data_IF_218716393638
#
_entry.id   IF_218716393638
#
_cell.length_a   1.000
_cell.length_b   1.000
_cell.length_c   1.000
_cell.angle_alpha   90.00
_cell.angle_beta   90.00
_cell.angle_gamma   90.00
#
_symmetry.space_group_name_H-M   'P 1'
#
loop_
_entity.id
_entity.type
_entity.pdbx_description
1 polymer ?
#
# COMPACT_ATOMS: atom_id res chain seq x y z
N UNK A 1 51.20 19.83 22.31
CA UNK A 1 51.58 20.33 23.48
C UNK A 1 50.39 19.35 24.20
N UNK A 2 50.49 18.59 25.23
CA UNK A 2 50.40 18.01 26.22
C UNK A 2 48.35 17.04 25.78
N UNK A 3 48.29 15.67 25.51
CA UNK A 3 48.80 14.47 25.98
C UNK A 3 48.67 14.37 26.98
N UNK A 4 48.12 13.36 27.32
CA UNK A 4 48.17 12.25 28.61
C UNK A 4 47.17 11.07 28.37
N UNK A 5 47.44 10.25 28.97
CA UNK A 5 46.75 8.69 29.10
C UNK A 5 46.79 8.29 30.26
N UNK A 6 45.21 7.43 30.53
CA UNK A 6 45.64 6.01 31.15
C UNK A 6 45.70 6.62 32.91
N UNK A 7 44.80 5.78 33.55
CA UNK A 7 45.03 4.56 34.60
C UNK A 7 44.16 4.29 35.37
N UNK A 8 43.73 2.31 35.63
CA UNK A 8 43.48 1.94 37.01
C UNK A 8 43.11 2.51 38.00
N UNK A 9 42.13 1.53 39.03
CA UNK A 9 41.90 1.52 40.70
C UNK A 9 41.24 0.81 40.64
N UNK A 10 40.90 -0.54 41.19
CA UNK A 10 40.29 -1.42 41.79
C UNK A 10 40.13 -1.10 43.63
N UNK A 11 39.25 -1.49 44.00
CA UNK A 11 39.14 -1.86 45.85
C UNK A 11 37.92 -2.92 45.90
N UNK A 12 39.08 -3.88 46.93
CA UNK A 12 38.29 -4.63 47.82
C UNK A 12 37.88 -4.51 48.98
N UNK A 13 37.17 -4.40 49.88
CA UNK A 13 37.14 -4.68 51.23
C UNK A 13 36.37 -5.24 52.07
N UNK A 14 36.46 -6.21 53.31
CA UNK A 14 35.86 -7.06 53.93
C UNK A 14 36.02 -6.60 55.25
N UNK A 15 34.91 -7.39 56.31
CA UNK A 15 34.33 -8.41 56.48
C UNK A 15 33.53 -7.98 57.35
N UNK A 16 32.45 -8.87 57.40
CA UNK A 16 31.04 -8.98 58.88
C UNK A 16 29.97 -10.38 58.41
N UNK A 17 29.85 -10.68 59.73
CA UNK A 17 29.67 -12.34 59.35
C UNK A 17 28.69 -12.93 60.76
N UNK A 18 27.39 -12.76 60.93
CA UNK A 18 26.33 -13.72 61.91
C UNK A 18 25.39 -13.77 61.49
N UNK A 19 24.15 -14.57 61.43
CA UNK A 19 24.15 -16.33 62.19
C UNK A 19 23.15 -16.91 62.27
N UNK A 20 23.09 -18.25 61.49
CA UNK A 20 21.74 -18.76 61.76
C UNK A 20 21.74 -20.65 60.86
N UNK A 21 22.12 -20.88 61.04
CA UNK A 21 22.34 -22.74 61.48
C UNK A 21 20.97 -23.30 59.78
N UNK A 22 21.07 -23.73 59.35
CA UNK A 22 21.76 -25.57 58.92
C UNK A 22 20.32 -26.36 58.41
N UNK A 23 21.10 -28.09 58.06
CA UNK A 23 21.81 -28.29 57.05
C UNK A 23 21.06 -29.19 55.63
N UNK A 24 22.12 -30.02 55.02
CA UNK A 24 21.89 -31.06 54.43
C UNK A 24 21.10 -30.73 53.02
N UNK A 25 21.39 -31.30 51.83
CA UNK A 25 22.40 -32.84 51.27
C UNK A 25 23.22 -32.33 50.37
N UNK A 26 23.78 -33.57 49.57
CA UNK A 26 24.69 -33.82 49.23
C UNK A 26 24.28 -33.77 47.61
N UNK A 27 25.17 -33.53 46.92
CA UNK A 27 25.05 -32.94 45.18
C UNK A 27 25.32 -34.23 44.68
N UNK A 28 24.45 -34.71 43.86
CA UNK A 28 24.03 -35.56 42.71
C UNK A 28 24.22 -34.85 41.55
N UNK A 29 25.62 -35.47 41.23
CA UNK A 29 25.72 -34.90 39.34
C UNK A 29 24.90 -35.59 38.59
N UNK A 30 23.67 -35.76 37.87
CA UNK A 30 22.93 -36.40 36.70
C UNK A 30 22.95 -36.16 35.42
N UNK A 31 23.61 -36.18 34.34
CA UNK A 31 23.32 -35.82 33.03
C UNK A 31 22.47 -36.15 32.46
N UNK A 32 21.81 -34.39 32.25
CA UNK A 32 20.52 -34.58 31.24
C UNK A 32 20.48 -34.23 30.15
N UNK A 33 20.62 -35.72 29.10
CA UNK A 33 20.68 -35.60 27.75
C UNK A 33 19.17 -35.86 26.98
N UNK A 34 18.38 -34.20 27.19
CA UNK A 34 17.26 -34.53 26.68
C UNK A 34 16.60 -33.20 26.18
N UNK A 35 17.38 -32.92 25.26
CA UNK A 35 17.15 -31.90 24.46
C UNK A 35 15.63 -31.75 23.62
N UNK A 36 14.69 -31.36 24.42
CA UNK A 36 13.67 -30.51 24.24
C UNK A 36 13.70 -30.14 22.64
N UNK A 37 12.69 -30.61 21.44
CA UNK A 37 12.74 -30.19 20.10
C UNK A 37 12.51 -28.62 19.89
N UNK A 38 13.07 -27.92 19.73
CA UNK A 38 13.13 -26.60 19.20
C UNK A 38 11.85 -26.58 18.47
N UNK A 39 10.92 -25.96 18.69
CA UNK A 39 9.85 -25.72 17.76
C UNK A 39 9.99 -24.96 16.88
N UNK A 40 9.98 -25.62 15.56
CA UNK A 40 9.91 -24.73 14.55
C UNK A 40 9.41 -22.98 14.53
N UNK A 41 9.95 -21.93 14.14
CA UNK A 41 9.46 -20.96 14.35
C UNK A 41 8.10 -20.65 13.21
N UNK A 42 6.77 -20.02 13.49
CA UNK A 42 5.26 -20.36 12.96
C UNK A 42 5.98 -19.94 11.59
N UNK A 43 5.51 -20.70 10.43
CA UNK A 43 5.96 -20.24 9.29
C UNK A 43 4.99 -19.47 9.00
N UNK A 44 5.55 -17.80 8.60
CA UNK A 44 5.45 -16.79 8.13
C UNK A 44 4.92 -16.99 6.92
N UNK A 45 3.39 -16.86 6.69
CA UNK A 45 2.32 -17.19 5.39
C UNK A 45 3.20 -16.05 4.25
N UNK A 46 3.82 -15.96 3.49
CA UNK A 46 4.24 -14.92 2.61
C UNK A 46 3.06 -14.96 2.13
N UNK A 47 2.20 -13.78 2.04
CA UNK A 47 1.06 -13.43 1.54
C UNK A 47 1.55 -13.66 -0.18
N UNK A 48 0.73 -14.59 -0.85
CA UNK A 48 1.31 -15.03 -1.90
C UNK A 48 0.39 -13.68 -3.28
N UNK A 49 1.88 -12.99 -3.45
CA UNK A 49 1.35 -11.97 -4.68
C UNK A 49 0.22 -12.46 -5.49
N UNK A 50 -0.83 -12.14 -5.91
CA UNK A 50 -1.98 -12.88 -6.42
C UNK A 50 -2.51 -11.45 -7.71
N UNK A 51 -1.70 -11.00 -8.29
CA UNK A 51 -1.05 -10.56 -9.56
C UNK A 51 -1.65 -11.31 -10.35
N UNK A 52 -2.35 -10.64 -11.65
CA UNK A 52 -2.57 -11.07 -13.19
C UNK A 52 -1.46 -11.67 -13.95
N UNK A 53 -0.78 -9.87 -13.74
CA UNK A 53 0.57 -9.83 -14.33
C UNK A 53 1.71 -10.53 -13.54
N UNK A 54 2.42 -11.31 -14.58
CA UNK A 54 3.63 -11.93 -13.51
C UNK A 54 5.32 -11.86 -14.65
N UNK A 55 6.18 -12.24 -14.23
CA UNK A 55 7.30 -12.42 -14.52
C UNK A 55 7.18 -13.66 -15.63
N UNK A 56 7.36 -13.21 -17.15
CA UNK A 56 7.74 -14.33 -17.90
C UNK A 56 9.29 -14.87 -18.40
N UNK A 57 8.93 -16.68 -18.25
CA UNK A 57 9.72 -17.40 -17.43
C UNK A 57 10.88 -17.39 -18.71
N UNK A 58 10.39 -16.90 -20.16
CA UNK A 58 11.47 -17.29 -21.48
C UNK A 58 11.98 -15.56 -21.68
N UNK A 59 11.95 -14.71 -20.84
CA UNK A 59 12.34 -13.26 -20.93
C UNK A 59 13.74 -13.19 -21.75
N UNK A 60 13.74 -12.21 -22.63
CA UNK A 60 14.91 -11.66 -23.06
C UNK A 60 14.53 -10.20 -23.25
N UNK A 61 15.62 -9.04 -22.53
CA UNK A 61 15.26 -7.88 -22.45
C UNK A 61 15.69 -7.16 -24.08
N UNK A 62 16.60 -7.98 -24.68
CA UNK A 62 17.01 -7.26 -26.02
C UNK A 62 15.73 -7.50 -26.87
N UNK A 63 15.73 -8.75 -27.27
CA UNK A 63 14.32 -9.33 -28.22
C UNK A 63 13.16 -8.79 -28.15
N UNK A 64 12.84 -8.24 -26.84
CA UNK A 64 11.99 -7.54 -26.70
C UNK A 64 12.23 -6.06 -26.34
N UNK A 65 13.18 -5.71 -26.43
CA UNK A 65 13.22 -4.16 -27.29
C UNK A 65 13.33 -3.96 -28.44
N UNK A 66 13.93 -4.92 -29.17
CA UNK A 66 13.64 -5.01 -30.62
C UNK A 66 12.47 -5.30 -31.40
N UNK A 67 11.57 -6.12 -30.52
CA UNK A 67 10.29 -5.94 -31.07
C UNK A 67 9.17 -4.41 -30.64
N UNK A 68 9.58 -4.25 -30.01
CA UNK A 68 9.17 -2.45 -29.82
C UNK A 68 9.90 -1.58 -30.36
N UNK A 69 11.28 -1.86 -30.63
CA UNK A 69 11.42 -0.77 -31.79
C UNK A 69 11.03 -0.65 -33.13
N UNK A 70 10.67 -2.20 -33.39
CA UNK A 70 10.03 -2.79 -34.65
C UNK A 70 9.03 -1.88 -34.66
N UNK A 71 7.80 -1.99 -33.51
CA UNK A 71 6.50 -1.60 -33.67
C UNK A 71 6.58 -0.12 -34.28
N UNK A 72 7.37 0.97 -33.61
CA UNK A 72 7.77 2.04 -33.49
C UNK A 72 8.24 2.50 -34.47
N UNK A 73 8.55 1.71 -35.74
CA UNK A 73 9.35 2.05 -37.29
C UNK A 73 8.53 2.18 -37.83
N UNK A 74 8.60 3.65 -38.44
CA UNK A 74 8.45 3.65 -40.28
C UNK A 74 6.53 4.91 -39.95
N UNK A 75 5.99 4.60 -40.77
CA UNK A 75 4.44 5.25 -40.89
C UNK A 75 3.22 4.72 -39.76
N UNK A 76 2.92 5.26 -38.94
CA UNK A 76 2.35 4.81 -37.56
C UNK A 76 3.28 3.79 -36.66
N UNK A 77 2.48 2.84 -36.23
CA UNK A 77 2.82 2.42 -34.81
C UNK A 77 1.77 0.98 -34.75
N UNK A 78 2.51 0.12 -34.38
CA UNK A 78 1.48 -1.30 -33.71
C UNK A 78 1.16 -1.51 -32.21
N UNK A 79 0.49 -0.68 -32.19
CA UNK A 79 -0.20 -0.57 -30.86
C UNK A 79 -0.40 -1.99 -30.27
N UNK A 80 -0.90 -2.98 -31.25
CA UNK A 80 -1.06 -4.20 -30.97
C UNK A 80 -0.05 -5.11 -29.94
N UNK A 81 1.40 -4.88 -30.57
CA UNK A 81 2.71 -5.50 -30.79
C UNK A 81 3.03 -5.11 -29.39
N UNK A 82 2.68 -3.56 -28.66
CA UNK A 82 3.51 -3.02 -28.04
C UNK A 82 2.05 -3.02 -26.62
N UNK A 83 0.98 -3.65 -26.42
CA UNK A 83 0.56 -3.20 -25.42
C UNK A 83 0.36 -5.19 -25.28
N UNK A 84 0.54 -6.17 -26.09
CA UNK A 84 0.56 -7.58 -25.66
C UNK A 84 1.82 -8.00 -25.15
N UNK A 85 3.08 -7.00 -25.73
CA UNK A 85 4.23 -7.04 -24.86
C UNK A 85 4.47 -6.63 -23.64
N UNK A 86 3.72 -5.19 -23.27
CA UNK A 86 4.34 -4.67 -21.91
C UNK A 86 3.04 -5.33 -21.09
N UNK A 87 1.83 -5.92 -21.32
CA UNK A 87 1.20 -6.55 -20.22
C UNK A 87 1.26 -7.86 -20.15
N UNK A 88 2.40 -8.59 -20.73
CA UNK A 88 3.14 -9.84 -20.50
C UNK A 88 4.49 -9.70 -19.80
N UNK A 89 5.03 -8.78 -19.62
CA UNK A 89 5.93 -8.73 -18.24
C UNK A 89 5.59 -7.98 -17.30
N UNK A 90 6.35 -8.57 -16.29
CA UNK A 90 6.31 -7.79 -15.08
C UNK A 90 7.25 -6.44 -14.93
N UNK A 91 6.83 -5.70 -14.54
CA UNK A 91 7.40 -3.92 -14.45
C UNK A 91 9.28 -4.38 -14.36
N UNK A 92 9.59 -4.88 -13.31
CA UNK A 92 10.97 -5.56 -13.22
C UNK A 92 11.28 -5.72 -14.49
N UNK A 93 10.94 -6.45 -15.73
CA UNK A 93 11.21 -6.77 -16.96
C UNK A 93 11.06 -5.58 -17.82
N UNK A 94 10.10 -5.22 -17.68
CA UNK A 94 10.07 -3.34 -18.46
C UNK A 94 11.00 -2.54 -18.15
N UNK A 95 11.75 -2.36 -16.80
CA UNK A 95 12.91 -1.85 -16.29
C UNK A 95 14.00 -2.14 -17.28
N UNK A 96 13.91 -3.46 -17.04
CA UNK A 96 15.26 -4.53 -17.82
C UNK A 96 15.02 -4.03 -19.97
N UNK A 97 13.71 -4.11 -19.74
CA UNK A 97 13.53 -3.81 -21.43
C UNK A 97 14.06 -2.21 -21.76
N UNK A 98 13.95 -1.25 -20.91
CA UNK A 98 14.05 -0.08 -21.14
C UNK A 98 15.45 0.25 -21.24
N UNK A 99 16.42 -0.63 -20.50
CA UNK A 99 17.95 -0.30 -20.53
C UNK A 99 18.35 -0.68 -21.44
N UNK A 100 17.78 -2.13 -21.91
CA UNK A 100 18.23 -2.99 -23.47
C UNK A 100 17.87 -2.27 -24.62
N UNK A 101 16.69 -1.08 -24.71
CA UNK A 101 16.26 -0.58 -25.18
C UNK A 101 17.49 0.71 -25.94
N UNK A 102 17.98 1.29 -24.62
CA UNK A 102 18.85 2.64 -25.06
C UNK A 102 19.96 1.78 -24.77
N UNK A 103 20.74 0.87 -24.77
CA UNK A 103 21.87 -0.29 -25.52
C UNK A 103 21.53 -0.10 -26.44
N UNK A 104 20.65 -0.73 -27.32
CA UNK A 104 20.89 -1.17 -28.49
C UNK A 104 20.44 -0.29 -29.38
N UNK A 105 19.40 1.12 -29.11
CA UNK A 105 19.13 1.97 -30.11
C UNK A 105 19.56 3.54 -29.36
N UNK A 106 20.22 3.69 -29.07
CA UNK A 106 20.75 4.98 -28.44
C UNK A 106 19.40 5.99 -27.59
N UNK A 107 18.45 5.39 -27.46
CA UNK A 107 16.89 6.06 -27.58
C UNK A 107 16.38 5.58 -25.96
N UNK A 108 15.55 6.51 -25.67
CA UNK A 108 15.03 6.59 -24.46
C UNK A 108 13.47 5.69 -24.82
N UNK A 109 13.09 4.79 -23.92
CA UNK A 109 12.16 3.48 -24.27
C UNK A 109 10.72 4.66 -24.30
N UNK A 110 10.44 5.09 -23.30
CA UNK A 110 9.73 6.21 -22.77
C UNK A 110 8.88 7.53 -23.50
N UNK A 111 10.08 8.15 -23.93
CA UNK A 111 10.27 9.03 -25.06
C UNK A 111 9.80 8.65 -25.76
N UNK A 112 9.98 7.53 -26.32
CA UNK A 112 9.27 6.84 -27.89
C UNK A 112 7.82 6.70 -28.23
N UNK A 113 7.77 5.84 -26.91
CA UNK A 113 6.28 5.67 -26.37
C UNK A 113 5.47 6.75 -26.25
N UNK A 114 5.66 7.70 -25.76
CA UNK A 114 5.07 9.18 -25.88
C UNK A 114 4.73 10.32 -27.21
N UNK A 115 5.49 9.43 -27.82
CA UNK A 115 5.88 10.04 -29.56
C UNK A 115 4.94 9.70 -30.37
N UNK A 116 4.98 8.29 -30.09
CA UNK A 116 3.85 7.19 -31.06
C UNK A 116 2.69 6.74 -30.46
N UNK A 117 2.53 7.09 -29.29
CA UNK A 117 1.43 7.16 -28.63
C UNK A 117 0.50 7.90 -28.25
N UNK A 118 -0.78 8.47 -27.87
CA UNK A 118 -1.77 9.72 -27.63
C UNK A 118 -2.75 8.64 -26.64
N UNK A 119 -2.98 10.00 -25.93
CA UNK A 119 -4.45 10.12 -25.41
C UNK A 119 -4.36 9.09 -23.60
N UNK A 120 -5.44 8.62 -22.95
CA UNK A 120 -5.59 7.64 -22.29
C UNK A 120 -4.57 6.01 -22.47
N UNK A 121 -4.66 6.01 -23.70
CA UNK A 121 -3.83 4.54 -23.95
C UNK A 121 -2.19 5.13 -23.81
N UNK A 122 -1.57 6.18 -24.09
CA UNK A 122 -0.34 6.71 -23.84
C UNK A 122 -0.19 6.45 -21.87
N UNK A 123 -1.10 7.55 -21.50
CA UNK A 123 -0.71 7.48 -20.05
C UNK A 123 -1.13 6.32 -19.18
N UNK A 124 -2.04 5.34 -19.64
CA UNK A 124 -1.72 3.49 -19.47
C UNK A 124 -0.52 3.08 -19.92
N UNK A 125 0.26 3.52 -20.75
CA UNK A 125 1.49 2.81 -21.11
C UNK A 125 2.61 3.29 -20.88
N UNK A 126 2.52 4.82 -20.34
CA UNK A 126 3.61 5.48 -19.50
C UNK A 126 3.90 4.88 -17.74
N UNK A 127 2.31 4.84 -17.46
CA UNK A 127 2.19 4.77 -16.15
C UNK A 127 2.87 2.56 -15.77
N UNK A 128 2.59 1.82 -16.60
CA UNK A 128 2.89 0.36 -17.01
C UNK A 128 4.12 0.54 -16.96
N UNK A 129 5.01 1.59 -17.77
CA UNK A 129 6.34 1.42 -17.43
C UNK A 129 7.37 2.26 -16.32
N UNK A 130 6.68 2.97 -15.53
CA UNK A 130 6.72 3.42 -14.29
C UNK A 130 7.12 2.94 -12.63
N UNK A 131 8.46 2.18 -12.01
CA UNK A 131 8.37 1.66 -11.49
C UNK A 131 7.14 2.11 -10.30
N UNK A 132 6.95 1.02 -9.39
CA UNK A 132 5.64 0.79 -8.47
C UNK A 132 5.64 2.04 -7.49
N UNK A 133 7.14 2.42 -6.75
CA UNK A 133 7.41 3.21 -6.08
C UNK A 133 7.51 4.49 -6.60
N UNK A 134 7.89 5.02 -7.77
CA UNK A 134 8.39 6.46 -8.64
C UNK A 134 7.08 6.41 -8.85
N UNK A 135 6.10 5.35 -9.34
CA UNK A 135 4.61 6.02 -9.23
C UNK A 135 3.68 6.78 -8.63
N UNK A 136 4.13 5.57 -7.13
CA UNK A 136 3.57 6.68 -5.94
C UNK A 136 4.13 7.55 -5.66
N UNK A 137 5.24 8.13 -5.43
CA UNK A 137 6.03 9.39 -5.36
C UNK A 137 5.37 10.36 -6.33
N UNK A 138 5.54 10.11 -7.42
CA UNK A 138 4.87 11.39 -8.38
C UNK A 138 3.49 11.35 -8.68
N UNK A 139 2.55 9.96 -8.37
CA UNK A 139 1.23 10.71 -7.55
C UNK A 139 0.83 11.29 -7.02
N UNK A 140 1.74 11.25 -5.57
CA UNK A 140 1.66 11.79 -4.48
C UNK A 140 2.14 13.52 -4.67
N UNK A 141 3.07 13.71 -5.69
CA UNK A 141 3.65 15.02 -6.17
C UNK A 141 2.56 15.90 -6.64
N UNK A 142 2.34 15.30 -7.66
CA UNK A 142 1.44 15.81 -8.51
C UNK A 142 -0.34 16.04 -7.91
N UNK A 143 -0.37 15.49 -6.72
CA UNK A 143 -1.83 14.90 -5.86
C UNK A 143 -1.44 16.77 -5.12
N UNK A 144 -0.28 16.95 -4.76
CA UNK A 144 0.02 18.20 -4.22
C UNK A 144 0.49 19.38 -4.77
N UNK A 145 1.09 19.47 -5.75
CA UNK A 145 1.37 20.36 -6.82
C UNK A 145 0.74 20.93 -7.49
N UNK A 146 0.04 22.36 -7.46
CA UNK A 146 -1.39 22.74 -8.10
C UNK A 146 -1.78 23.59 -7.55
N UNK A 147 -3.04 24.13 -8.63
CA UNK A 147 -3.70 25.39 -8.02
C UNK A 147 -5.09 23.69 -7.42
N UNK A 148 -4.76 23.92 -5.80
CA UNK A 148 -5.94 22.95 -5.35
C UNK A 148 -5.10 21.38 -5.13
N UNK A 149 -5.75 20.77 -4.18
CA UNK A 149 -5.03 19.20 -3.94
C UNK A 149 -6.06 18.55 -4.51
N UNK A 150 -5.36 16.78 -5.45
CA UNK A 150 -6.31 16.02 -5.19
C UNK A 150 -6.27 15.16 -3.86
N UNK A 151 -7.14 15.47 -3.07
CA UNK A 151 -6.97 14.49 -1.58
C UNK A 151 -7.71 13.15 -1.96
N UNK A 152 -8.32 12.63 -3.54
CA UNK A 152 -8.47 10.91 -3.74
C UNK A 152 -7.23 10.66 -3.39
N UNK A 153 -5.88 10.81 -4.40
CA UNK A 153 -4.91 10.42 -4.86
C UNK A 153 -4.36 10.29 -2.70
N UNK A 154 -4.31 11.29 -2.08
CA UNK A 154 -3.66 11.47 -0.79
C UNK A 154 -3.88 10.27 -0.11
N UNK A 155 -5.62 10.00 0.02
CA UNK A 155 -6.53 9.15 0.55
C UNK A 155 -6.08 8.10 -0.07
N UNK A 156 -5.95 7.30 -1.10
CA UNK A 156 -5.55 6.14 -1.38
C UNK A 156 -4.31 5.24 -1.40
N UNK A 157 -3.59 6.19 -1.65
CA UNK A 157 -1.79 5.71 -1.38
C UNK A 157 -1.63 5.34 0.46
N UNK A 158 -2.14 6.87 1.45
CA UNK A 158 -1.79 6.05 2.50
C UNK A 158 -2.51 5.67 3.44
N UNK A 159 -3.82 5.49 2.63
CA UNK A 159 -4.76 4.50 3.67
C UNK A 159 -4.76 2.54 3.15
N UNK A 160 -3.70 3.08 1.95
CA UNK A 160 -4.02 1.49 1.41
C UNK A 160 -2.10 0.79 1.35
N UNK A 161 -1.37 1.79 1.89
CA UNK A 161 0.27 1.10 1.28
C UNK A 161 0.39 0.63 2.58
N UNK A 162 1.42 -0.31 2.96
CA UNK A 162 1.90 -0.60 4.31
C UNK A 162 3.39 -0.12 5.00
N UNK A 163 3.45 -0.05 5.85
CA UNK A 163 4.34 0.82 6.64
C UNK A 163 5.93 1.07 5.89
N UNK A 164 5.80 -0.51 5.42
CA UNK A 164 7.32 -0.68 4.44
C UNK A 164 7.20 0.39 3.22
N UNK A 165 6.18 0.37 2.53
CA UNK A 165 6.16 0.95 1.36
C UNK A 165 5.78 2.80 1.35
N UNK A 166 5.27 3.32 2.47
CA UNK A 166 5.17 4.66 3.20
C UNK A 166 6.24 4.80 3.62
N UNK A 167 7.44 4.10 4.14
CA UNK A 167 9.07 4.84 4.27
C UNK A 167 9.52 4.85 3.36
N UNK A 168 9.10 3.77 2.17
CA UNK A 168 9.92 3.54 1.21
C UNK A 168 10.01 5.47 -0.09
N UNK A 169 8.32 5.52 0.13
CA UNK A 169 8.18 6.64 -0.75
C UNK A 169 8.71 7.49 -0.14
N UNK A 170 8.11 8.19 1.37
CA UNK A 170 9.34 9.51 2.09
C UNK A 170 10.38 8.96 1.60
N UNK A 171 11.52 8.16 1.41
CA UNK A 171 12.93 8.50 1.02
C UNK A 171 12.89 8.77 0.11
N UNK A 172 12.17 7.80 -0.90
CA UNK A 172 12.05 8.06 -2.51
C UNK A 172 11.36 9.38 -3.11
N UNK A 173 10.88 9.93 -2.45
CA UNK A 173 10.04 11.67 -2.69
C UNK A 173 11.29 12.53 -2.61
N UNK A 174 11.99 12.47 -1.20
CA UNK A 174 13.17 13.51 -1.07
C UNK A 174 14.20 13.25 -1.67
N UNK A 175 14.28 11.70 -1.87
CA UNK A 175 15.52 11.82 -3.66
C UNK A 175 15.14 12.24 -4.55
N UNK A 176 13.60 12.08 -4.82
CA UNK A 176 13.39 13.01 -6.53
C UNK A 176 13.40 14.67 -6.45
N UNK A 177 12.54 14.81 -5.26
CA UNK A 177 12.18 16.28 -5.47
C UNK A 177 12.92 17.07 -4.57
N UNK A 178 13.89 16.86 -3.70
CA UNK A 178 14.74 17.48 -2.61
C UNK A 178 13.58 17.97 -1.94
N UNK A 179 12.12 17.78 -1.60
CA UNK A 179 11.36 18.38 -0.79
C UNK A 179 10.48 17.12 0.60
N UNK A 180 9.99 17.71 1.45
CA UNK A 180 9.81 16.82 2.54
C UNK A 180 8.01 17.01 2.55
N UNK A 181 7.94 15.36 2.48
CA UNK A 181 6.96 14.69 1.48
C UNK A 181 5.43 14.71 2.85
N UNK A 182 5.93 15.20 4.58
CA UNK A 182 5.00 15.35 5.65
C UNK A 182 4.95 16.98 5.40
N UNK A 183 6.25 18.06 5.21
CA UNK A 183 5.52 19.09 5.24
C UNK A 183 4.96 19.75 3.89
N UNK A 184 5.16 19.36 2.76
CA UNK A 184 4.28 19.40 1.62
C UNK A 184 2.89 19.13 1.78
N UNK A 185 2.41 18.06 2.58
CA UNK A 185 0.99 17.24 2.73
C UNK A 185 0.55 18.48 3.59
N UNK A 186 1.96 19.26 4.86
CA UNK A 186 1.10 20.08 5.80
C UNK A 186 0.63 21.02 5.17
N UNK A 187 1.22 21.71 3.85
CA UNK A 187 1.25 23.65 3.40
C UNK A 187 0.03 23.18 2.95
N UNK A 188 -0.48 21.77 1.97
CA UNK A 188 -1.71 21.74 1.00
C UNK A 188 -2.74 21.41 1.83
N UNK A 189 -2.83 20.54 3.06
CA UNK A 189 -3.68 20.25 3.70
C UNK A 189 -4.05 20.84 5.28
N UNK A 190 -5.29 20.62 6.09
CA UNK A 190 -5.53 21.38 7.04
C UNK A 190 -6.63 20.46 8.42
N UNK A 191 -6.69 21.02 9.12
CA UNK A 191 -7.43 19.92 10.34
C UNK A 191 -7.50 18.61 10.39
N UNK A 192 -8.51 18.02 10.83
CA UNK A 192 -8.49 17.09 11.04
C UNK A 192 -7.86 15.91 10.15
N UNK A 193 -7.69 16.18 9.01
CA UNK A 193 -7.68 15.38 7.36
C UNK A 193 -6.10 15.58 7.53
N UNK A 194 -5.56 16.43 7.23
CA UNK A 194 -3.94 16.77 7.81
C UNK A 194 -3.29 15.87 9.11
N UNK A 195 -3.90 16.31 10.14
CA UNK A 195 -3.46 15.05 11.14
C UNK A 195 -3.64 13.65 10.94
N UNK A 196 -4.72 13.39 10.27
CA UNK A 196 -4.82 11.81 10.07
C UNK A 196 -3.75 11.47 8.60
N UNK A 197 -3.55 12.30 7.91
CA UNK A 197 -2.27 11.93 6.73
C UNK A 197 -1.08 11.81 7.78
N UNK A 198 -0.65 12.87 8.28
CA UNK A 198 0.16 12.77 9.01
C UNK A 198 1.20 11.50 9.58
N UNK A 199 -0.30 11.23 10.72
CA UNK A 199 -0.05 9.66 11.43
C UNK A 199 -0.18 8.68 10.35
N UNK A 200 -0.32 8.26 9.23
CA UNK A 200 -0.06 7.29 8.05
C UNK A 200 0.80 7.63 7.73
N UNK A 201 1.93 8.66 7.61
CA UNK A 201 3.16 8.86 7.37
C UNK A 201 4.17 8.22 8.10
N UNK A 202 3.28 8.53 9.36
CA UNK A 202 4.80 8.35 10.35
C UNK A 202 5.17 6.66 10.28
N UNK A 203 4.18 5.71 9.27
CA UNK A 203 4.36 4.50 9.46
C UNK A 203 4.55 3.78 10.44
N UNK A 204 4.13 3.89 12.00
CA UNK A 204 4.44 3.82 13.46
C UNK A 204 2.73 2.95 13.79
N UNK A 205 2.31 2.27 12.79
CA UNK A 205 1.12 1.52 13.38
C UNK A 205 1.40 0.30 13.97
N UNK A 206 0.92 0.23 14.86
CA UNK A 206 0.98 -1.01 16.04
C UNK A 206 0.84 -2.52 15.76
N UNK A 207 1.44 -3.88 15.89
CA UNK A 207 1.11 -4.92 15.37
C UNK A 207 0.62 -5.85 16.15
N UNK A 208 -0.19 -7.02 15.65
CA UNK A 208 -1.24 -7.93 16.17
C UNK A 208 -1.93 -7.30 17.34
N UNK A 209 -2.68 -8.06 17.70
CA UNK A 209 -4.22 -8.34 18.59
C UNK A 209 -3.73 -7.22 19.91
N UNK A 210 -4.39 -6.61 20.48
CA UNK A 210 -4.24 -6.14 21.49
C UNK A 210 -5.83 -6.55 23.05
N UNK A 211 -5.70 -7.58 22.51
CA UNK A 211 -7.07 -8.48 23.13
C UNK A 211 -7.87 -7.54 24.52
N UNK A 212 -7.06 -6.83 24.84
CA UNK A 212 -8.14 -6.42 26.55
C UNK A 212 -8.29 -4.83 26.10
N UNK A 213 -7.57 -4.25 25.01
CA UNK A 213 -7.93 -3.03 24.56
C UNK A 213 -9.57 -2.78 23.23
N UNK A 214 -9.75 -4.09 22.63
CA UNK A 214 -10.84 -4.17 22.04
C UNK A 214 -12.29 -3.65 22.52
N UNK A 215 -12.63 -3.66 23.71
CA UNK A 215 -13.88 -3.28 24.06
C UNK A 215 -13.97 -1.82 24.30
N UNK A 216 -12.47 -1.54 25.01
CA UNK A 216 -12.21 -0.26 25.78
C UNK A 216 -12.27 0.76 23.88
N UNK A 217 -11.63 0.59 23.02
CA UNK A 217 -11.47 1.16 22.38
C UNK A 217 -12.74 1.41 21.04
N UNK A 218 -13.93 -0.04 21.16
CA UNK A 218 -14.85 0.15 20.50
C UNK A 218 -15.65 1.08 21.70
N UNK A 219 -15.99 0.83 22.72
CA UNK A 219 -16.92 1.94 23.65
C UNK A 219 -16.14 3.32 23.58
N UNK A 220 -15.23 4.19 23.37
CA UNK A 220 -13.99 4.72 23.17
C UNK A 220 -14.52 5.48 21.80
N UNK A 221 -14.68 4.66 20.02
CA UNK A 221 -15.06 5.36 19.08
C UNK A 221 -16.67 5.57 19.44
N UNK A 222 -17.59 4.56 20.31
CA UNK A 222 -19.02 4.86 20.34
C UNK A 222 -19.69 5.91 21.59
N UNK A 223 -18.06 6.24 22.27
CA UNK A 223 -18.90 7.64 23.13
C UNK A 223 -17.81 8.87 22.35
N UNK A 224 -17.46 8.13 21.07
CA UNK A 224 -17.19 9.80 20.30
C UNK A 224 -17.31 10.33 19.37
N UNK A 225 -18.96 9.33 18.98
CA UNK A 225 -19.57 9.32 17.95
C UNK A 225 -21.21 9.12 18.28
N UNK A 226 -22.03 8.40 18.24
CA UNK A 226 -23.32 8.41 18.25
C UNK A 226 -24.05 8.42 19.68
N UNK A 227 -22.97 8.79 21.25
CA UNK A 227 -23.47 9.09 22.35
C UNK A 227 -23.36 10.24 22.09
N UNK A 228 -22.98 11.37 21.75
CA UNK A 228 -22.80 12.64 21.91
C UNK A 228 -22.95 13.37 20.10
N UNK A 229 -23.71 14.85 20.72
CA UNK A 229 -23.92 15.31 19.78
C UNK A 229 -22.73 16.17 18.77
N UNK A 230 -22.77 16.01 17.41
CA UNK A 230 -21.37 16.28 17.35
C UNK A 230 -20.60 14.72 17.61
N UNK A 231 -18.78 15.48 16.98
CA UNK A 231 -18.04 14.47 16.61
C UNK A 231 -16.77 14.44 17.71
N UNK A 232 -16.22 13.41 17.74
CA UNK A 232 -14.66 13.85 18.65
C UNK A 232 -13.72 13.11 17.57
N UNK A 233 -13.48 13.68 16.37
CA UNK A 233 -12.15 13.58 15.67
C UNK A 233 -11.04 12.90 15.72
N UNK A 234 -11.12 13.29 17.31
CA UNK A 234 -9.46 12.95 17.17
C UNK A 234 -9.65 11.67 18.24
N UNK A 235 -10.77 11.23 18.87
CA UNK A 235 -10.73 9.88 18.97
C UNK A 235 -10.27 8.89 18.15
N UNK A 236 -11.26 9.18 17.30
CA UNK A 236 -11.50 8.48 16.03
C UNK A 236 -10.22 8.19 15.00
N UNK A 237 -9.38 9.20 15.04
CA UNK A 237 -8.12 9.47 14.35
C UNK A 237 -6.98 8.81 14.74
N UNK A 238 -7.26 8.77 16.72
CA UNK A 238 -5.73 7.86 17.35
C UNK A 238 -6.18 7.05 17.32
N UNK A 239 -7.37 6.33 17.17
CA UNK A 239 -7.65 4.89 17.79
C UNK A 239 -7.31 4.04 16.17
N UNK A 240 -8.53 4.55 14.86
CA UNK A 240 -8.13 4.61 13.66
C UNK A 240 -6.92 4.59 12.72
N UNK A 241 -5.73 5.70 13.42
CA UNK A 241 -4.95 6.11 12.95
C UNK A 241 -3.54 4.96 13.36
N UNK A 242 -3.61 4.53 14.31
CA UNK A 242 -2.59 3.57 15.35
C UNK A 242 -2.85 2.54 15.24
N UNK A 243 -4.14 1.46 15.59
CA UNK A 243 -3.86 0.19 15.31
C UNK A 243 -3.75 -0.37 14.29
N UNK A 244 -3.62 -1.57 14.69
CA UNK A 244 -3.24 -2.94 13.78
C UNK A 244 -4.56 -3.08 13.28
N UNK A 245 -4.49 -3.60 11.56
CA UNK A 245 -5.68 -4.03 10.64
C UNK A 245 -6.48 -5.20 11.45
N UNK A 246 -5.05 -5.66 12.44
CA UNK A 246 -5.65 -7.11 12.92
C UNK A 246 -6.63 -6.72 13.71
N UNK A 247 -6.63 -5.59 14.59
CA UNK A 247 -7.26 -5.30 16.13
C UNK A 247 -8.27 -4.28 15.69
N UNK A 248 -7.86 -3.58 14.55
CA UNK A 248 -9.39 -2.93 14.33
C UNK A 248 -10.34 -3.95 13.95
N UNK A 249 -10.20 -4.89 12.87
CA UNK A 249 -10.95 -5.84 12.53
C UNK A 249 -11.98 -6.23 13.75
N UNK A 250 -11.37 -6.63 14.77
CA UNK A 250 -12.18 -7.00 16.10
C UNK A 250 -12.57 -6.07 16.85
N UNK A 251 -12.38 -4.30 16.86
CA UNK A 251 -13.01 -3.09 17.38
C UNK A 251 -14.01 -3.32 16.41
N UNK A 252 -13.93 -3.25 15.20
CA UNK A 252 -15.31 -3.47 14.07
C UNK A 252 -16.29 -4.17 15.12
N UNK A 253 -15.47 -4.91 14.86
CA UNK A 253 -16.80 -6.36 15.38
C UNK A 253 -17.31 -6.38 16.72
N UNK A 254 -16.62 -5.45 17.34
CA UNK A 254 -17.07 -5.47 19.18
C UNK A 254 -18.08 -3.99 18.99
N UNK A 255 -17.60 -2.99 18.61
CA UNK A 255 -18.41 -2.00 17.96
C UNK A 255 -20.26 -1.96 17.56
N UNK A 256 -19.73 -2.85 16.15
CA UNK A 256 -21.54 -3.09 16.00
C UNK A 256 -22.11 -3.86 16.89
N UNK A 257 -21.76 -5.03 17.82
CA UNK A 257 -22.60 -5.05 18.84
C UNK A 257 -22.85 -4.28 20.06
N UNK A 258 -22.36 -3.29 20.11
CA UNK A 258 -22.89 -1.91 20.92
C UNK A 258 -22.99 -0.76 20.22
N UNK A 259 -22.87 -0.47 19.20
CA UNK A 259 -23.75 0.44 18.30
C UNK A 259 -24.68 -0.01 17.93
N UNK A 260 -25.24 -0.88 17.25
CA UNK A 260 -25.98 -1.29 16.05
C UNK A 260 -25.82 -0.91 14.72
N UNK A 261 -24.72 -0.59 14.78
CA UNK A 261 -24.16 0.12 13.32
C UNK A 261 -23.04 -0.58 13.05
N UNK A 262 -22.78 -0.67 11.62
CA UNK A 262 -21.30 -0.75 11.44
C UNK A 262 -20.45 0.36 11.20
N UNK A 263 -19.35 0.18 11.15
CA UNK A 263 -18.23 1.49 11.40
C UNK A 263 -18.39 2.73 10.60
N UNK A 264 -18.43 2.26 9.24
CA UNK A 264 -18.32 2.77 8.20
C UNK A 264 -19.61 3.50 7.78
N UNK A 265 -21.18 3.26 8.66
CA UNK A 265 -21.83 3.50 8.72
C UNK A 265 -22.19 5.02 9.58
N UNK A 266 -21.58 4.84 11.18
CA UNK A 266 -21.10 6.21 12.22
C UNK A 266 -20.31 6.68 11.47
N UNK A 267 -19.07 6.78 10.75
CA UNK A 267 -18.36 7.57 10.06
C UNK A 267 -18.96 8.51 9.38
N UNK A 268 -20.24 7.95 7.96
CA UNK A 268 -20.92 8.39 6.98
C UNK A 268 -21.71 9.57 7.71
N UNK A 269 -22.35 9.61 9.10
CA UNK A 269 -23.10 10.34 9.68
C UNK A 269 -23.28 11.59 10.29
N UNK A 270 -21.70 11.22 11.22
CA UNK A 270 -20.45 11.49 12.30
C UNK A 270 -19.48 12.67 11.50
N UNK A 271 -19.13 12.20 10.05
CA UNK A 271 -18.10 13.01 9.51
C UNK A 271 -18.45 13.34 8.15
N UNK A 272 -17.87 14.72 7.38
CA UNK A 272 -17.83 15.05 6.16
C UNK A 272 -16.79 15.26 5.36
N UNK A 273 -16.78 15.64 4.33
CA UNK A 273 -15.59 16.13 3.68
C UNK A 273 -14.39 15.07 3.10
N UNK A 274 -12.78 15.38 2.85
CA UNK A 274 -12.19 14.96 3.01
C UNK A 274 -11.60 14.19 4.04
N UNK A 275 -11.90 14.56 5.65
CA UNK A 275 -11.56 13.85 6.95
C UNK A 275 -12.32 12.30 6.45
N UNK A 276 -14.22 12.35 6.11
CA UNK A 276 -14.98 11.01 5.74
C UNK A 276 -14.17 10.48 5.05
N UNK A 277 -13.65 10.63 3.91
CA UNK A 277 -13.11 9.87 2.84
C UNK A 277 -12.19 9.06 3.33
N UNK A 278 -10.69 9.66 4.19
CA UNK A 278 -9.59 9.14 5.01
C UNK A 278 -9.88 8.24 5.66
N UNK A 279 -11.19 8.57 6.76
CA UNK A 279 -11.54 7.97 8.11
C UNK A 279 -12.07 5.84 7.25
N UNK A 280 -13.27 6.58 6.15
CA UNK A 280 -13.66 5.38 5.46
C UNK A 280 -12.60 4.23 4.79
N UNK A 281 -11.48 4.91 4.01
CA UNK A 281 -10.54 4.13 3.32
C UNK A 281 -9.21 3.66 4.19
N UNK A 282 -9.48 4.00 5.50
CA UNK A 282 -8.36 3.54 6.89
C UNK A 282 -9.50 2.53 6.93
N UNK A 283 -10.56 2.11 7.51
CA UNK A 283 -11.36 1.32 8.11
C UNK A 283 -11.66 0.14 7.14
N UNK A 284 -12.13 0.68 5.59
CA UNK A 284 -11.87 -0.46 4.33
C UNK A 284 -10.63 -0.86 3.76
N UNK A 285 -9.29 -0.28 4.23
CA UNK A 285 -8.16 -0.98 4.35
C UNK A 285 -7.88 -1.77 5.31
N UNK A 286 -8.20 -1.49 6.17
CA UNK A 286 -7.96 -2.28 7.52
C UNK A 286 -9.17 -3.98 7.49
N UNK A 287 -10.13 -3.60 7.06
CA UNK A 287 -10.96 -4.86 6.40
C UNK A 287 -10.51 -5.91 5.33
N UNK A 288 -9.86 -4.81 4.63
CA UNK A 288 -10.11 -5.63 3.03
C UNK A 288 -9.47 -4.73 2.27
N UNK A 289 -8.36 -4.55 1.85
CA UNK A 289 -7.47 -3.73 1.01
C UNK A 289 -7.81 -3.95 -1.01
N UNK A 290 -8.01 -5.39 -0.85
CA UNK A 290 -8.57 -5.90 -2.33
C UNK A 290 -10.22 -5.08 -2.34
N UNK A 291 -10.68 -5.35 -1.28
CA UNK A 291 -11.98 -4.53 -1.35
C UNK A 291 -12.35 -3.04 -1.29
N UNK A 292 -11.15 -2.41 -0.81
CA UNK A 292 -11.41 -1.09 -0.94
C UNK A 292 -11.05 -0.62 -2.13
N UNK A 293 -10.09 -1.08 -3.29
CA UNK A 293 -9.70 -1.28 -4.34
C UNK A 293 -10.84 -1.57 -5.23
N UNK A 294 -11.40 -2.79 -5.35
CA UNK A 294 -12.75 -2.97 -5.96
C UNK A 294 -13.72 -1.90 -5.43
N UNK A 295 -14.27 -1.55 -4.81
CA UNK A 295 -14.96 -0.68 -4.42
C UNK A 295 -14.66 0.80 -5.38
N UNK A 296 -13.54 1.25 -5.30
CA UNK A 296 -12.42 2.97 -5.70
C UNK A 296 -12.72 1.96 -7.29
N UNK A 297 -12.69 1.39 -8.21
CA UNK A 297 -12.78 0.57 -9.27
C UNK A 297 -14.01 0.87 -9.77
N UNK A 298 -14.64 0.66 -9.30
CA UNK A 298 -16.41 0.18 -9.20
C UNK A 298 -16.77 1.82 -9.54
N UNK A 299 -16.61 2.61 -7.97
CA UNK A 299 -16.75 3.97 -8.31
C UNK A 299 -16.24 5.11 -9.31
N UNK A 300 -14.80 4.84 -10.30
CA UNK A 300 -14.37 5.14 -10.93
C UNK A 300 -15.04 4.70 -12.76
N UNK A 301 -15.87 4.23 -12.79
CA UNK A 301 -16.52 3.47 -13.94
C UNK A 301 -17.96 3.69 -13.46
N UNK A 302 -18.65 4.27 -12.86
CA UNK A 302 -19.94 5.28 -12.44
C UNK A 302 -20.68 5.79 -12.85
N UNK A 303 -21.40 5.11 -13.74
CA UNK A 303 -22.28 6.63 -13.91
C UNK A 303 -22.12 7.02 -16.22
N UNK A 304 -22.17 8.58 -15.78
CA UNK A 304 -21.47 9.20 -17.10
C UNK A 304 -20.34 9.12 -16.93
N UNK A 305 -19.36 8.67 -17.75
CA UNK A 305 -18.12 8.70 -18.25
C UNK A 305 -17.31 7.92 -16.78
N UNK A 306 -15.78 7.97 -16.90
CA UNK A 306 -14.48 7.39 -16.01
C UNK A 306 -13.74 8.45 -15.86
N UNK A 307 -13.47 7.56 -14.79
CA UNK A 307 -12.39 8.51 -13.44
C UNK A 307 -11.07 7.73 -14.15
N UNK A 308 -10.73 7.91 -15.13
CA UNK A 308 -9.60 7.26 -16.24
C UNK A 308 -8.41 7.44 -15.21
N UNK A 309 -7.90 8.31 -14.62
CA UNK A 309 -6.75 8.44 -13.86
C UNK A 309 -6.89 7.91 -12.23
N UNK A 310 -7.97 7.67 -12.12
CA UNK A 310 -8.36 6.23 -10.95
C UNK A 310 -8.40 5.01 -11.75
N UNK A 311 -8.54 4.72 -12.42
CA UNK A 311 -8.70 3.77 -13.27
C UNK A 311 -7.14 3.06 -13.83
N UNK A 312 -6.72 4.18 -14.57
CA UNK A 312 -5.14 3.45 -14.45
C UNK A 312 -4.06 3.25 -13.60
N UNK A 313 -4.26 4.24 -12.30
CA UNK A 313 -3.35 4.41 -11.09
C UNK A 313 -3.71 2.70 -10.42
N UNK A 314 -4.98 2.07 -9.89
CA UNK A 314 -5.42 0.87 -9.28
C UNK A 314 -4.37 -0.09 -10.29
N UNK A 315 -5.62 -0.14 -11.82
CA UNK A 315 -5.29 -1.09 -12.78
C UNK A 315 -3.11 -1.52 -12.54
N UNK A 316 -2.89 -0.40 -13.04
CA UNK A 316 -1.06 0.06 -12.80
C UNK A 316 -0.40 -0.92 -11.37
N UNK A 317 -1.02 -0.17 -10.57
CA UNK A 317 -0.69 -0.41 -9.03
C UNK A 317 -0.78 -2.20 -8.60
N UNK A 318 -1.99 -2.14 -8.92
CA UNK A 318 -2.69 -3.61 -8.22
C UNK A 318 -2.08 -5.12 -9.00
N UNK A 319 -1.96 -4.71 -10.75
CA UNK A 319 -2.50 -5.81 -11.87
C UNK A 319 -1.71 -6.58 -11.23
N UNK A 320 0.55 -5.98 -10.34
CA UNK A 320 1.67 -7.34 -10.21
C UNK A 320 0.92 -7.67 -8.37
N UNK A 321 0.10 -7.45 -7.96
CA UNK A 321 0.08 -7.49 -6.01
C UNK A 321 -1.06 -8.68 -5.82
N UNK A 322 -2.30 -7.55 -6.01
CA UNK A 322 -4.03 -8.34 -5.71
C UNK A 322 -4.81 -8.51 -6.56
N UNK A 323 -4.44 -8.23 -7.73
CA UNK A 323 -5.52 -7.70 -8.75
C UNK A 323 -6.56 -9.27 -8.74
N UNK A 324 -6.28 -10.35 -8.71
CA UNK A 324 -7.16 -11.25 -8.65
C UNK A 324 -8.06 -11.51 -7.08
N UNK A 325 -7.93 -10.74 -6.61
CA UNK A 325 -8.83 -11.03 -5.29
C UNK A 325 -9.61 -9.40 -5.13
N UNK A 326 -8.63 -8.57 -5.96
CA UNK A 326 -9.95 -7.46 -6.26
C UNK A 326 -10.83 -8.10 -6.82
N UNK A 327 -10.75 -8.57 -8.15
CA UNK A 327 -11.69 -8.97 -9.25
C UNK A 327 -12.77 -9.85 -8.24
N UNK A 328 -12.34 -10.81 -7.53
CA UNK A 328 -13.12 -12.01 -6.44
C UNK A 328 -14.09 -10.69 -5.74
N UNK A 329 -13.64 -9.64 -5.19
CA UNK A 329 -14.07 -8.83 -4.48
C UNK A 329 -15.12 -7.81 -4.96
N UNK A 330 -14.63 -7.60 -6.42
CA UNK A 330 -15.56 -6.78 -7.08
C UNK A 330 -16.92 -7.64 -7.33
N UNK A 331 -16.47 -8.73 -8.09
CA UNK A 331 -17.90 -9.89 -8.42
C UNK A 331 -18.88 -9.82 -6.99
N UNK A 332 -18.34 -10.54 -5.90
CA UNK A 332 -19.01 -10.37 -5.18
C UNK A 332 -19.60 -9.55 -4.27
N UNK A 333 -19.20 -7.72 -4.82
CA UNK A 333 -19.79 -7.07 -4.49
C UNK A 333 -20.94 -6.08 -5.66
N UNK A 334 -20.52 -6.29 -6.37
CA UNK A 334 -21.60 -5.10 -7.33
C UNK A 334 -21.94 -6.31 -8.52
N UNK A 335 -21.90 -7.28 -8.35
CA UNK A 335 -23.05 -8.41 -9.39
C UNK A 335 -22.51 -8.53 -10.76
N UNK A 336 -21.58 -7.51 -11.21
CA UNK A 336 -21.06 -7.63 -12.32
C UNK A 336 -19.33 -8.00 -12.36
N UNK A 337 -18.91 -8.74 -13.10
CA UNK A 337 -17.60 -8.70 -13.49
C UNK A 337 -16.43 -7.14 -13.61
N UNK A 338 -15.39 -7.40 -13.10
CA UNK A 338 -14.30 -6.27 -12.93
C UNK A 338 -14.09 -6.15 -14.76
N UNK A 339 -13.99 -7.30 -14.95
CA UNK A 339 -13.50 -7.01 -17.01
C UNK A 339 -14.86 -6.86 -17.58
N UNK A 340 -16.29 -7.54 -17.26
CA UNK A 340 -17.03 -6.95 -18.13
C UNK A 340 -17.48 -5.30 -17.70
N UNK A 341 -17.42 -4.60 -16.57
CA UNK A 341 -17.32 -3.07 -16.41
C UNK A 341 -16.27 -2.53 -17.41
N UNK A 342 -15.10 -2.54 -17.21
CA UNK A 342 -13.69 -2.27 -18.05
C UNK A 342 -14.23 -2.36 -19.47
N UNK A 343 -15.02 -3.48 -20.05
CA UNK A 343 -15.15 -3.96 -21.12
C UNK A 343 -16.38 -2.60 -21.70
N UNK A 344 -17.70 -2.73 -20.74
CA UNK A 344 -18.47 -1.45 -21.29
C UNK A 344 -18.21 -0.30 -21.17
N UNK A 345 -17.36 0.56 -20.43
CA UNK A 345 -16.59 1.81 -20.03
C UNK A 345 -15.88 2.05 -20.61
N UNK A 346 -14.96 1.61 -21.44
CA UNK A 346 -13.79 1.84 -22.14
C UNK A 346 -13.60 1.75 -23.33
N UNK A 347 -12.90 2.04 -24.20
CA UNK A 347 -12.73 1.60 -25.97
C UNK A 347 -11.06 1.94 -26.18
N UNK A 348 -11.13 1.48 -27.29
CA UNK A 348 -9.85 1.24 -28.38
C UNK A 348 -9.21 0.58 -27.56
N UNK A 349 -7.64 0.93 -27.78
CA UNK A 349 -6.36 -0.06 -26.71
C UNK A 349 -6.24 0.34 -25.68
N UNK A 350 -6.74 1.34 -25.10
CA UNK A 350 -6.84 1.49 -23.70
C UNK A 350 -7.38 0.42 -22.96
N UNK A 351 -8.90 0.18 -23.63
CA UNK A 351 -9.60 -1.06 -23.08
C UNK A 351 -9.09 -2.40 -23.37
N UNK A 352 -8.33 -2.67 -24.57
CA UNK A 352 -7.91 -3.53 -24.70
C UNK A 352 -6.35 -3.83 -23.47
N UNK A 353 -5.43 -2.98 -22.98
CA UNK A 353 -4.41 -2.52 -22.12
C UNK A 353 -4.86 -3.11 -20.66
N UNK A 354 -6.47 -2.82 -20.43
CA UNK A 354 -6.69 -2.25 -19.30
C UNK A 354 -7.71 -3.95 -19.20
N UNK A 355 -8.24 -4.78 -20.24
CA UNK A 355 -8.21 -6.38 -19.80
C UNK A 355 -7.45 -6.98 -19.65
N UNK A 356 -6.35 -6.96 -20.68
CA UNK A 356 -5.23 -6.98 -20.46
C UNK A 356 -4.86 -7.49 -19.00
N UNK A 357 -4.28 -6.34 -18.27
CA UNK A 357 -4.07 -6.17 -16.99
C UNK A 357 -5.23 -6.62 -16.07
N UNK A 358 -6.73 -6.84 -16.32
CA UNK A 358 -7.44 -7.44 -15.37
C UNK A 358 -7.36 -8.99 -15.72
N UNK A 359 -7.01 -9.45 -16.59
CA UNK A 359 -6.70 -10.75 -17.28
C UNK A 359 -8.39 -11.44 -17.67
N UNK A 360 -8.42 -12.76 -17.35
CA UNK A 360 -10.12 -13.48 -17.77
C UNK A 360 -11.22 -12.88 -17.06
N UNK A 361 -12.08 -13.18 -18.03
CA UNK A 361 -13.41 -12.78 -17.00
C UNK A 361 -13.56 -13.66 -15.67
N UNK A 362 -14.68 -12.89 -14.54
CA UNK A 362 -15.57 -13.87 -13.57
C UNK A 362 -16.73 -14.23 -13.34
N UNK A 363 -17.71 -13.99 -15.11
CA UNK A 363 -18.64 -13.77 -14.86
C UNK A 363 -19.24 -15.65 -14.85
#
# INVERSE_FOLDING_TARGET
MRDCSSAWGSYLTTVGCSSGIAPCSVVKILHNSDLLPVGNPPKTLKMAFRGTVKASANFKASADAEVLHKAMKGLGTDEAAILQLLTARSNAQRQEIKASYKTLFGKDLVHDLKGELGGKFETLVVALMTPPLTYDVTSLHHAIKGAGTDEKVLVEILASRTPQQVKDIIAAYKTEYDHDLEKDICGDTSGHFQRLLVILLQASRQTGIQEANIESDAQALFKAGEQKYGTDEQSFITILGNRSAEHLRKVFDAYTKLSGYEMEESIKRETSGSLRALLLAVVKCARSVPSYFAETLYYAMKGAGTDDDTLIRVMVTRCEVDMLDIRAAFRRMFACSLHSMIKGDTNGDYRKTLLLLCGGDDA
#
